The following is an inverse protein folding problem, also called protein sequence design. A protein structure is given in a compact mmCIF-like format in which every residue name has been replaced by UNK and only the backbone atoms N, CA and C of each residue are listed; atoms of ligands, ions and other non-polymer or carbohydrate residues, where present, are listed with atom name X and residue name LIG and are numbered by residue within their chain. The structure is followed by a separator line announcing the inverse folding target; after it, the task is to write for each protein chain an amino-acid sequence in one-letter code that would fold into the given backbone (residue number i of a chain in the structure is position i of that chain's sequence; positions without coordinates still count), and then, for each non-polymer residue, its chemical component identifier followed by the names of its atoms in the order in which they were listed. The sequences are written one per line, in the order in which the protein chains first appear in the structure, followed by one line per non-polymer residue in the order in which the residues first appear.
data_IF_576051531323
#
_entry.id   IF_576051531323
#
_cell.length_a   1.000
_cell.length_b   1.000
_cell.length_c   1.000
_cell.angle_alpha   90.00
_cell.angle_beta   90.00
_cell.angle_gamma   90.00
#
_symmetry.space_group_name_H-M   'P 1'
#
loop_
_entity.id
_entity.type
_entity.pdbx_description
1 polymer ?
#
# COMPACT_ATOMS: atom_id res chain seq x y z
N UNK A 1 6.95 11.73 21.07
CA UNK A 1 7.09 10.36 20.57
C UNK A 1 5.73 9.94 19.57
N UNK A 2 5.71 8.96 18.84
CA UNK A 2 4.78 9.02 17.55
C UNK A 2 4.54 7.80 17.66
N UNK A 3 3.56 7.15 17.57
CA UNK A 3 3.33 5.28 18.04
C UNK A 3 1.82 5.35 17.07
N UNK A 4 1.83 3.85 16.67
CA UNK A 4 0.49 3.33 16.28
C UNK A 4 0.64 2.20 16.30
N UNK A 5 -0.55 1.84 16.45
CA UNK A 5 -1.09 0.20 16.48
C UNK A 5 -1.45 -0.32 14.73
N UNK A 6 -0.97 -0.21 13.85
CA UNK A 6 -1.61 -0.75 12.67
C UNK A 6 -0.16 -1.14 11.63
N UNK A 7 -0.38 -1.65 11.07
CA UNK A 7 0.53 -2.84 10.03
C UNK A 7 2.20 -1.47 9.27
N UNK A 8 3.13 -1.79 8.97
CA UNK A 8 3.70 -0.75 8.41
C UNK A 8 3.27 -0.70 6.95
N UNK A 9 2.41 -1.40 6.53
CA UNK A 9 1.88 -1.21 4.72
C UNK A 9 1.34 -0.19 4.29
N UNK A 10 0.02 0.12 5.79
CA UNK A 10 -0.53 1.43 5.77
C UNK A 10 -0.09 2.90 5.88
N UNK A 11 0.07 3.60 4.96
CA UNK A 11 0.78 4.98 4.82
C UNK A 11 -0.76 5.92 5.78
N UNK A 12 -1.50 5.71 5.44
CA UNK A 12 -2.47 6.71 6.27
C UNK A 12 -2.36 6.64 7.94
N UNK A 13 -0.64 6.44 8.50
CA UNK A 13 -1.07 6.27 9.90
C UNK A 13 -1.22 7.32 10.64
N UNK A 14 -2.07 7.67 11.24
CA UNK A 14 -2.22 8.79 12.26
C UNK A 14 -1.03 9.43 12.47
N UNK A 15 -0.38 8.50 13.49
CA UNK A 15 1.18 8.91 13.86
C UNK A 15 2.03 9.46 13.10
N UNK A 16 1.98 8.29 11.94
CA UNK A 16 3.09 9.01 11.14
C UNK A 16 2.46 10.34 10.04
N UNK A 17 1.36 10.75 9.72
CA UNK A 17 1.11 11.69 9.36
C UNK A 17 1.34 12.73 10.12
N UNK A 18 1.40 13.11 11.29
CA UNK A 18 1.43 14.17 12.29
C UNK A 18 3.21 14.20 11.95
N UNK A 19 3.85 13.01 12.41
CA UNK A 19 5.76 13.00 12.40
C UNK A 19 5.77 13.33 11.04
N UNK A 20 5.09 13.50 10.18
CA UNK A 20 5.53 14.20 8.62
C UNK A 20 5.06 15.58 8.86
N UNK A 21 4.34 15.61 9.25
CA UNK A 21 3.34 17.27 9.14
C UNK A 21 4.29 18.00 10.31
N UNK A 22 5.36 17.60 11.09
CA UNK A 22 5.73 18.02 11.88
C UNK A 22 7.50 18.61 11.93
N UNK A 23 7.91 17.03 10.76
CA UNK A 23 8.97 17.34 9.78
C UNK A 23 8.74 18.35 9.06
N UNK A 24 8.08 18.80 8.35
CA UNK A 24 8.22 20.14 7.26
C UNK A 24 7.74 21.22 7.95
N UNK A 25 7.26 21.27 9.25
CA UNK A 25 7.25 22.52 10.18
C UNK A 25 8.91 22.61 11.00
N UNK A 26 9.51 21.92 10.68
CA UNK A 26 11.40 22.36 11.34
C UNK A 26 10.90 21.93 12.81
N UNK A 27 10.10 21.06 13.41
CA UNK A 27 9.48 20.76 14.82
C UNK A 27 10.89 19.85 15.14
N UNK A 28 11.60 19.26 13.99
CA UNK A 28 12.90 18.22 14.94
C UNK A 28 13.80 18.58 13.67
N UNK A 29 14.85 17.78 14.01
CA UNK A 29 16.25 17.57 12.52
C UNK A 29 16.28 15.79 13.12
N UNK A 30 15.59 15.07 13.16
CA UNK A 30 15.91 13.75 13.75
C UNK A 30 14.97 12.88 13.99
N UNK A 31 14.53 11.62 13.07
CA UNK A 31 13.81 10.98 13.32
C UNK A 31 14.45 9.33 13.62
N UNK A 32 14.33 8.95 15.40
CA UNK A 32 14.68 7.76 15.64
C UNK A 32 13.88 7.09 15.94
N UNK A 33 14.38 5.39 15.00
CA UNK A 33 13.41 4.79 14.83
C UNK A 33 13.93 3.00 15.17
N UNK A 34 13.94 1.94 15.98
CA UNK A 34 14.03 1.38 16.82
C UNK A 34 14.66 0.25 15.27
N UNK A 35 13.95 -0.32 14.37
CA UNK A 35 13.90 -0.95 13.11
C UNK A 35 13.58 0.15 12.20
N UNK A 36 14.09 -0.27 10.70
CA UNK A 36 13.39 0.53 9.03
C UNK A 36 12.21 -0.04 9.12
N UNK A 37 11.70 -1.34 9.25
CA UNK A 37 10.37 -1.20 9.23
C UNK A 37 9.04 -1.10 9.76
N UNK A 38 9.50 -0.43 11.13
CA UNK A 38 8.83 -0.17 12.38
C UNK A 38 8.30 1.71 11.20
N UNK A 39 9.17 2.55 10.77
CA UNK A 39 8.94 3.20 9.59
C UNK A 39 7.65 2.99 9.00
N UNK A 40 7.82 1.71 8.10
CA UNK A 40 7.24 1.77 6.79
C UNK A 40 7.51 0.55 6.37
N UNK A 41 7.08 -0.16 5.81
CA UNK A 41 7.52 -1.53 5.36
C UNK A 41 7.75 -1.45 4.26
N UNK A 42 7.63 -0.55 3.15
CA UNK A 42 8.01 -0.55 1.81
C UNK A 42 8.38 0.92 1.59
N UNK A 43 9.11 1.23 0.58
CA UNK A 43 9.31 2.91 0.36
C UNK A 43 10.23 3.43 1.74
N UNK A 44 11.12 2.59 2.29
CA UNK A 44 11.59 3.46 3.73
C UNK A 44 12.64 4.25 2.81
N UNK A 45 13.55 4.26 2.03
CA UNK A 45 14.65 4.72 1.04
C UNK A 45 13.67 6.26 0.78
N UNK A 46 12.77 6.41 0.21
CA UNK A 46 11.49 7.48 -0.31
C UNK A 46 11.11 8.45 0.90
N UNK A 47 10.69 7.82 1.96
CA UNK A 47 10.54 8.61 3.44
C UNK A 47 11.84 9.08 3.69
N UNK A 48 12.78 8.23 3.64
CA UNK A 48 14.14 9.08 4.13
C UNK A 48 14.40 10.08 3.17
N UNK A 49 14.28 9.96 2.00
CA UNK A 49 14.72 10.90 1.14
C UNK A 49 13.94 12.04 1.31
N UNK A 50 12.51 12.02 1.36
CA UNK A 50 11.55 13.15 2.27
C UNK A 50 11.86 13.71 2.97
N UNK A 51 12.17 12.80 3.98
CA UNK A 51 12.55 13.76 5.50
C UNK A 51 14.08 14.33 5.41
N UNK A 52 14.74 13.79 4.85
CA UNK A 52 16.06 14.89 4.33
C UNK A 52 15.94 16.21 3.12
N UNK A 53 14.74 16.21 2.42
CA UNK A 53 14.46 17.14 1.66
C UNK A 53 14.40 18.59 2.90
N UNK A 54 13.36 18.31 3.83
CA UNK A 54 13.26 18.82 5.29
C UNK A 54 13.98 18.66 5.93
N UNK A 55 15.22 18.54 5.72
CA UNK A 55 16.22 18.30 7.02
C UNK A 55 16.43 17.79 8.01
N UNK A 56 15.63 16.27 8.03
CA UNK A 56 15.34 15.64 9.00
C UNK A 56 15.81 14.36 8.67
N UNK A 57 17.31 13.73 9.34
CA UNK A 57 18.12 12.48 9.51
C UNK A 57 16.63 11.77 9.74
N UNK A 58 17.00 10.41 8.95
CA UNK A 58 16.24 8.79 9.70
C UNK A 58 17.49 8.61 10.63
N UNK A 59 17.29 7.93 11.39
CA UNK A 59 18.72 6.96 12.75
C UNK A 59 18.15 5.73 12.94
N UNK A 60 18.46 4.56 12.71
CA UNK A 60 17.96 3.16 13.16
C UNK A 60 18.64 2.86 14.04
N UNK A 61 18.35 2.21 15.40
CA UNK A 61 18.87 1.97 16.51
C UNK A 61 19.30 0.66 16.43
N UNK A 62 18.91 -0.45 15.44
CA UNK A 62 19.44 -1.63 15.40
C UNK A 62 19.23 -1.72 14.10
N UNK A 63 20.30 -2.13 13.33
CA UNK A 63 20.69 -2.00 11.69
C UNK A 63 20.71 -3.87 11.92
N UNK A 64 19.62 -4.15 11.62
CA UNK A 64 19.66 -5.74 11.09
C UNK A 64 19.32 -6.72 12.26
N UNK A 65 18.45 -7.57 12.14
CA UNK A 65 18.56 -8.88 13.49
C UNK A 65 17.89 -8.92 14.18
N UNK A 66 16.54 -8.04 14.97
CA UNK A 66 15.62 -8.28 15.68
C UNK A 66 14.53 -9.38 15.69
N UNK A 67 14.70 -10.79 15.81
CA UNK A 67 13.58 -11.66 16.26
C UNK A 67 12.51 -10.28 16.68
N UNK A 68 11.52 -10.08 15.81
CA UNK A 68 9.86 -9.50 16.39
C UNK A 68 9.25 -8.85 15.50
N UNK A 69 8.77 -10.28 14.42
CA UNK A 69 7.58 -10.02 13.72
C UNK A 69 7.22 -10.68 12.23
N UNK A 70 7.83 -12.24 12.83
CA UNK A 70 7.04 -12.82 11.77
C UNK A 70 5.50 -13.12 11.80
N UNK A 71 4.44 -12.64 12.92
CA UNK A 71 3.32 -12.94 12.56
C UNK A 71 3.20 -11.63 11.59
N UNK A 72 3.64 -10.65 12.21
CA UNK A 72 3.29 -8.96 11.61
C UNK A 72 3.67 -8.94 9.93
N UNK A 73 4.89 -9.54 9.80
CA UNK A 73 5.23 -9.62 8.58
C UNK A 73 4.44 -10.77 7.75
N UNK A 74 3.94 -12.14 8.17
CA UNK A 74 3.20 -13.19 7.54
C UNK A 74 1.61 -12.46 7.41
N UNK A 75 0.81 -11.21 7.90
CA UNK A 75 -0.04 -10.71 8.20
C UNK A 75 0.14 -9.97 6.89
N UNK A 76 1.18 -8.93 6.93
CA UNK A 76 1.17 -7.78 5.74
C UNK A 76 1.26 -8.66 4.31
N UNK A 77 2.12 -9.87 4.65
CA UNK A 77 2.51 -10.78 3.63
C UNK A 77 0.61 -11.51 3.15
N UNK A 78 0.14 -12.21 3.26
CA UNK A 78 -1.09 -12.23 3.56
C UNK A 78 -2.39 -11.13 2.95
N UNK A 79 -2.22 -10.01 3.46
CA UNK A 79 -2.89 -8.93 3.18
C UNK A 79 -2.23 -8.10 1.81
N UNK A 80 -1.24 -8.26 1.14
CA UNK A 80 -0.74 -8.23 -0.25
C UNK A 80 -1.19 -8.99 -0.91
N UNK A 81 -1.08 -10.56 -0.53
CA UNK A 81 -1.59 -11.58 -1.64
C UNK A 81 -3.05 -11.84 -2.07
N UNK A 82 -3.91 -11.18 -0.47
CA UNK A 82 -5.43 -10.85 -0.64
C UNK A 82 -5.71 -9.92 -1.76
N UNK A 83 -4.70 -8.56 -1.50
CA UNK A 83 -4.93 -7.62 -1.92
C UNK A 83 -4.45 -7.80 -3.69
N UNK A 84 -3.61 -8.32 -3.92
CA UNK A 84 -3.27 -8.99 -5.43
C UNK A 84 -4.33 -9.93 -6.09
N UNK A 85 -4.83 -10.64 -5.34
CA UNK A 85 -5.54 -11.91 -5.82
C UNK A 85 -7.20 -11.04 -5.94
N UNK A 86 -7.42 -10.29 -5.04
CA UNK A 86 -8.94 -9.33 -5.29
C UNK A 86 -9.06 -8.31 -6.39
N UNK A 87 -7.49 -7.81 -6.75
CA UNK A 87 -7.24 -7.09 -8.13
C UNK A 87 -7.76 -8.14 -9.56
N UNK A 88 -6.62 -9.33 -9.39
CA UNK A 88 -6.75 -10.41 -10.26
C UNK A 88 -7.76 -11.35 -10.97
N UNK A 89 -8.82 -11.50 -9.99
CA UNK A 89 -10.40 -11.95 -9.57
C UNK A 89 -10.62 -10.72 -10.32
N UNK A 90 -10.83 -9.05 -10.03
CA UNK A 90 -12.06 -8.33 -10.50
C UNK A 90 -11.40 -7.66 -12.12
N UNK A 91 -10.46 -8.10 -12.54
CA UNK A 91 -9.39 -7.80 -14.03
C UNK A 91 -10.20 -9.18 -14.53
N UNK A 92 -10.53 -10.40 -13.99
CA UNK A 92 -10.99 -11.67 -15.12
C UNK A 92 -12.63 -11.61 -15.03
N UNK A 93 -13.53 -11.07 -14.32
CA UNK A 93 -14.55 -10.35 -14.18
C UNK A 93 -14.88 -9.42 -14.86
N UNK A 94 -14.08 -8.30 -15.20
CA UNK A 94 -14.49 -6.96 -15.98
C UNK A 94 -14.23 -7.78 -17.31
N UNK A 95 -13.11 -8.71 -17.88
CA UNK A 95 -13.03 -9.20 -19.22
C UNK A 95 -14.34 -10.20 -19.42
N UNK A 96 -14.73 -11.25 -18.58
CA UNK A 96 -16.24 -11.80 -18.54
C UNK A 96 -17.36 -11.22 -18.99
N UNK A 97 -17.49 -10.14 -18.30
CA UNK A 97 -18.59 -9.05 -18.52
C UNK A 97 -18.82 -8.66 -19.84
N UNK A 98 -17.70 -8.19 -20.15
CA UNK A 98 -17.29 -7.12 -21.67
C UNK A 98 -17.75 -8.14 -22.67
N UNK A 99 -17.02 -9.55 -22.68
CA UNK A 99 -17.48 -10.62 -23.83
C UNK A 99 -18.83 -11.24 -23.69
N UNK A 100 -19.07 -11.22 -21.94
CA UNK A 100 -20.91 -11.76 -22.42
C UNK A 100 -21.74 -10.52 -22.69
N UNK A 101 -21.62 -9.20 -22.51
CA UNK A 101 -21.99 -8.19 -23.31
C UNK A 101 -21.53 -7.85 -25.15
N UNK A 102 -20.36 -8.54 -25.11
CA UNK A 102 -20.27 -8.60 -26.55
C UNK A 102 -21.24 -9.48 -27.18
N UNK A 103 -21.72 -10.58 -26.57
CA UNK A 103 -22.28 -11.99 -27.03
C UNK A 103 -23.49 -11.37 -27.32
N UNK A 104 -24.01 -10.48 -26.44
CA UNK A 104 -25.68 -10.15 -26.07
C UNK A 104 -25.63 -9.41 -27.35
N UNK A 105 -25.05 -8.73 -27.31
CA UNK A 105 -25.17 -7.25 -28.84
C UNK A 105 -25.66 -8.38 -29.83
N UNK A 106 -24.35 -8.91 -30.43
CA UNK A 106 -24.05 -9.90 -31.70
C UNK A 106 -25.66 -10.54 -31.59
N UNK A 107 -26.45 -11.22 -30.75
CA UNK A 107 -27.44 -11.90 -30.97
C UNK A 107 -28.74 -10.64 -30.67
N UNK A 108 -28.61 -10.15 -30.56
CA UNK A 108 -29.76 -9.03 -30.72
C UNK A 108 -29.95 -8.61 -32.21
N UNK A 109 -28.47 -8.29 -32.44
CA UNK A 109 -28.76 -7.98 -33.95
C UNK A 109 -28.59 -8.50 -34.92
N UNK A 110 -28.79 -10.16 -34.80
CA UNK A 110 -29.38 -11.41 -35.84
C UNK A 110 -30.72 -11.93 -35.52
N UNK A 111 -31.49 -11.13 -34.34
CA UNK A 111 -32.89 -11.63 -34.21
C UNK A 111 -33.64 -10.19 -35.19
N UNK A 112 -33.12 -9.04 -34.73
CA UNK A 112 -33.88 -7.51 -35.31
C UNK A 112 -33.72 -8.24 -37.33
N UNK A 113 -33.04 -9.13 -37.78
CA UNK A 113 -33.23 -9.14 -39.34
C UNK A 113 -33.48 -10.21 -39.54
N UNK A 114 -34.80 -10.21 -38.66
CA UNK A 114 -36.12 -11.08 -39.90
C UNK A 114 -36.40 -10.55 -40.73
N UNK A 115 -36.44 -11.37 -42.05
CA UNK A 115 -36.33 -10.75 -43.57
C UNK A 115 -38.43 -10.86 -43.53
N UNK A 116 -38.92 -9.83 -44.43
CA UNK A 116 -40.18 -9.75 -44.82
C UNK A 116 -40.47 -11.02 -45.75
#
# INVERSE_FOLDING_TARGET
MFKDKASGLRESRPALNRMMAQARSGKFDVVRVTHEDRLVRFGAKWIADLLARDEVAVRVLHAKGSAGGMDELLSDFMSLVASFAGRMYGIRGRAAKERLLAKAAARVSEDDRVPE
#
